data_IF_020405151186
#
_entry.id   IF_020405151186
#
_cell.length_a   1.000
_cell.length_b   1.000
_cell.length_c   1.000
_cell.angle_alpha   90.00
_cell.angle_beta   90.00
_cell.angle_gamma   90.00
#
_symmetry.space_group_name_H-M   'P 1'
#
loop_
_entity.id
_entity.type
_entity.pdbx_description
1 polymer ?
#
# COMPACT_ATOMS: atom_id res chain seq x y z
N UNK A 1 -17.59 22.09 -21.10
CA UNK A 1 -16.64 20.51 -20.79
C UNK A 1 -14.99 20.77 -21.14
N UNK A 2 -14.35 21.03 -19.94
CA UNK A 2 -13.13 20.56 -20.91
C UNK A 2 -12.40 19.61 -21.96
N UNK A 3 -11.64 19.75 -22.49
CA UNK A 3 -11.20 18.28 -23.34
C UNK A 3 -10.78 16.76 -22.23
N UNK A 4 -9.63 17.97 -20.95
CA UNK A 4 -9.41 16.66 -20.04
C UNK A 4 -10.59 16.33 -19.72
N UNK A 5 -11.47 17.05 -19.06
CA UNK A 5 -12.54 16.52 -18.28
C UNK A 5 -13.30 15.44 -19.26
N UNK A 6 -13.55 15.68 -20.07
CA UNK A 6 -14.21 14.67 -21.01
C UNK A 6 -12.83 13.27 -21.48
N UNK A 7 -11.91 13.41 -21.71
CA UNK A 7 -10.98 12.43 -21.46
C UNK A 7 -10.86 11.50 -19.98
N UNK A 8 -10.91 12.55 -18.87
CA UNK A 8 -11.04 11.67 -17.75
C UNK A 8 -12.47 10.38 -17.17
N UNK A 9 -13.20 11.32 -17.74
CA UNK A 9 -14.28 10.55 -17.86
C UNK A 9 -14.32 9.29 -18.57
N UNK A 10 -13.72 9.13 -19.93
CA UNK A 10 -13.63 8.37 -20.58
C UNK A 10 -12.54 7.21 -20.27
N UNK A 11 -11.55 7.24 -19.61
CA UNK A 11 -10.92 6.75 -18.72
C UNK A 11 -10.85 6.03 -18.02
N UNK A 12 -11.82 6.88 -16.89
CA UNK A 12 -12.53 6.14 -15.95
C UNK A 12 -13.47 4.65 -16.36
N UNK A 13 -14.17 5.13 -17.54
CA UNK A 13 -15.19 4.06 -17.59
C UNK A 13 -14.51 2.93 -18.52
N UNK A 14 -13.36 3.05 -19.54
CA UNK A 14 -12.65 2.30 -20.01
C UNK A 14 -11.25 1.45 -19.79
N UNK A 15 -10.84 2.77 -18.81
CA UNK A 15 -9.48 1.75 -18.26
C UNK A 15 -9.57 1.31 -16.80
N UNK A 16 -10.05 2.26 -15.85
CA UNK A 16 -9.90 2.37 -14.49
C UNK A 16 -10.92 1.48 -13.81
N UNK A 17 -12.20 1.12 -15.05
CA UNK A 17 -13.13 0.16 -14.22
C UNK A 17 -13.00 -1.32 -14.72
N UNK A 18 -11.79 -1.26 -15.75
CA UNK A 18 -11.38 -2.45 -16.34
C UNK A 18 -11.22 -3.76 -15.41
N UNK A 19 -11.70 -4.89 -15.57
CA UNK A 19 -11.66 -5.64 -14.62
C UNK A 19 -10.31 -6.54 -13.74
N UNK A 20 -9.07 -6.68 -14.79
CA UNK A 20 -7.82 -6.71 -14.65
C UNK A 20 -7.45 -5.72 -13.21
N UNK A 21 -7.85 -4.28 -13.97
CA UNK A 21 -7.51 -3.35 -12.87
C UNK A 21 -7.92 -3.24 -11.82
N UNK A 22 -9.42 -3.58 -12.20
CA UNK A 22 -10.08 -3.56 -10.62
C UNK A 22 -9.69 -4.51 -9.24
N UNK A 23 -9.09 -5.63 -10.51
CA UNK A 23 -8.54 -7.10 -9.21
C UNK A 23 -7.46 -6.36 -8.44
N UNK A 24 -5.97 -5.76 -9.22
CA UNK A 24 -5.00 -5.43 -8.75
C UNK A 24 -4.86 -3.96 -7.57
N UNK A 25 -6.14 -3.36 -8.00
CA UNK A 25 -5.99 -2.19 -7.20
C UNK A 25 -7.00 -2.99 -6.05
N UNK A 26 -7.42 -4.19 -5.62
CA UNK A 26 -8.69 -4.45 -4.41
C UNK A 26 -7.30 -5.30 -4.03
N UNK A 27 -6.77 -6.27 -4.92
CA UNK A 27 -5.31 -7.02 -4.13
C UNK A 27 -3.90 -5.58 -3.70
N UNK A 28 -4.03 -4.60 -3.90
CA UNK A 28 -2.88 -3.68 -3.07
C UNK A 28 -4.05 -3.03 -2.33
N UNK A 29 -5.12 -2.45 -2.13
CA UNK A 29 -5.45 -2.38 -0.91
C UNK A 29 -5.62 -3.31 0.56
N UNK A 30 -5.78 -4.32 0.15
CA UNK A 30 -5.69 -5.40 0.43
C UNK A 30 -4.11 -5.83 1.22
N UNK A 31 -3.07 -5.51 0.63
CA UNK A 31 -1.44 -5.16 1.01
C UNK A 31 -1.51 -4.52 1.70
N UNK A 32 -1.54 -2.72 1.78
CA UNK A 32 -1.30 -2.02 2.43
C UNK A 32 -2.29 -1.90 3.78
N UNK A 33 -3.51 -2.80 3.61
CA UNK A 33 -4.45 -2.64 5.18
C UNK A 33 -3.72 -4.02 6.19
N UNK A 34 -3.25 -5.01 5.31
CA UNK A 34 -2.27 -6.22 5.90
C UNK A 34 -0.99 -5.40 6.61
N UNK A 35 -0.28 -4.94 5.70
CA UNK A 35 0.67 -4.49 6.31
C UNK A 35 0.69 -3.23 7.51
N UNK A 36 -0.62 -2.13 7.29
CA UNK A 36 -0.24 -1.51 8.01
C UNK A 36 -0.80 -2.06 9.61
N UNK A 37 -1.56 -3.07 9.34
CA UNK A 37 -2.29 -3.93 10.87
C UNK A 37 -0.71 -5.03 11.76
N UNK A 38 -0.19 -5.82 10.60
CA UNK A 38 1.03 -6.56 10.69
C UNK A 38 2.30 -5.62 11.52
N UNK A 39 2.28 -4.27 10.95
CA UNK A 39 3.33 -3.46 11.62
C UNK A 39 3.11 -2.58 12.60
N UNK A 40 1.40 -2.44 12.99
CA UNK A 40 1.25 -1.92 14.18
C UNK A 40 1.22 -3.04 15.11
N UNK A 41 0.91 -3.92 15.24
CA UNK A 41 1.21 -5.20 15.85
C UNK A 41 2.46 -5.59 16.37
N UNK A 42 3.16 -5.71 15.49
CA UNK A 42 4.43 -6.08 15.67
C UNK A 42 5.27 -5.20 14.71
N UNK A 43 5.83 -4.07 16.21
CA UNK A 43 6.90 -3.33 15.14
C UNK A 43 8.76 -3.69 15.35
N UNK A 44 8.49 -4.68 15.35
CA UNK A 44 10.03 -5.45 15.23
C UNK A 44 10.25 -5.57 13.69
N UNK A 45 8.97 -5.82 13.46
CA UNK A 45 9.04 -5.96 11.21
C UNK A 45 9.58 -4.96 10.76
N UNK A 46 9.63 -4.07 11.37
CA UNK A 46 10.37 -2.34 10.79
C UNK A 46 11.48 -2.58 10.31
N UNK A 47 12.08 -1.94 9.36
CA UNK A 47 13.53 -1.63 9.01
C UNK A 47 14.33 -0.65 10.36
N UNK A 48 15.63 -1.18 10.69
CA UNK A 48 16.42 -0.54 11.46
C UNK A 48 16.04 1.27 11.39
N UNK A 49 15.80 1.60 10.18
CA UNK A 49 15.98 3.23 10.50
C UNK A 49 14.31 3.48 10.81
N UNK A 50 13.25 3.13 10.19
CA UNK A 50 12.38 3.09 11.03
C UNK A 50 11.42 2.88 12.18
N UNK A 51 12.24 1.45 12.52
CA UNK A 51 12.24 1.76 14.00
C UNK A 51 12.98 2.56 15.03
N UNK A 52 14.17 2.97 14.57
CA UNK A 52 14.92 3.75 15.42
C UNK A 52 13.84 5.44 15.47
N UNK A 53 12.74 5.71 14.40
CA UNK A 53 11.86 6.54 14.80
C UNK A 53 11.10 6.47 15.42
N UNK A 54 10.40 5.37 16.43
CA UNK A 54 9.42 5.19 17.15
C UNK A 54 9.94 5.79 18.80
N UNK A 55 11.37 6.27 19.09
CA UNK A 55 11.76 6.70 19.74
C UNK A 55 11.44 8.31 19.85
N UNK A 56 11.07 8.90 18.66
CA UNK A 56 10.70 10.34 19.17
C UNK A 56 9.07 10.85 17.77
N UNK A 57 8.44 9.72 17.04
CA UNK A 57 7.93 9.94 16.08
C UNK A 57 6.30 8.84 16.43
N UNK A 58 5.27 9.51 16.38
CA UNK A 58 3.74 8.41 16.31
C UNK A 58 4.21 7.24 15.58
N UNK A 59 3.68 5.57 16.00
CA UNK A 59 3.89 4.60 15.65
C UNK A 59 2.94 4.53 14.27
N UNK A 60 2.17 5.43 14.64
CA UNK A 60 1.05 5.29 12.96
C UNK A 60 2.14 6.21 11.54
N UNK A 61 2.66 6.99 12.07
CA UNK A 61 3.48 8.10 11.01
C UNK A 61 4.38 6.95 10.58
N UNK A 62 5.38 6.44 11.69
CA UNK A 62 6.18 5.85 11.38
C UNK A 62 5.86 4.81 9.93
N UNK A 63 5.35 3.93 10.89
CA UNK A 63 4.37 2.43 9.63
C UNK A 63 3.84 2.99 8.48
N UNK A 64 3.67 4.43 8.66
CA UNK A 64 2.61 5.16 7.31
C UNK A 64 3.60 5.06 6.48
N UNK A 65 4.89 5.92 6.74
CA UNK A 65 5.93 6.64 5.68
C UNK A 65 6.58 4.95 5.48
N UNK A 66 7.06 4.35 6.22
CA UNK A 66 7.57 3.01 5.69
C UNK A 66 6.79 2.65 4.64
N UNK A 67 5.53 2.21 4.95
CA UNK A 67 4.56 1.37 3.49
C UNK A 67 4.81 2.39 2.63
N UNK A 68 4.67 4.04 2.94
CA UNK A 68 4.47 4.65 1.70
C UNK A 68 5.90 4.77 0.49
N UNK A 69 7.52 4.24 1.44
CA UNK A 69 8.70 3.75 0.67
C UNK A 69 8.81 2.93 -0.32
N UNK A 70 7.75 2.10 0.26
CA UNK A 70 7.57 0.80 -0.76
C UNK A 70 7.34 0.68 -1.92
N UNK A 71 7.81 -0.14 -3.27
CA UNK A 71 7.63 -0.80 -4.64
C UNK A 71 6.43 -1.44 -4.17
N UNK A 72 5.68 -1.44 -5.33
CA UNK A 72 4.63 -2.26 -5.29
C UNK A 72 4.83 -3.79 -5.17
N UNK A 73 6.27 -4.14 -6.08
CA UNK A 73 6.61 -5.36 -5.52
C UNK A 73 7.03 -5.93 -4.16
N UNK A 74 8.02 -5.06 -3.70
CA UNK A 74 7.99 -4.93 -2.48
C UNK A 74 7.03 -5.36 -1.19
N UNK A 75 5.96 -4.07 -1.23
CA UNK A 75 4.62 -4.25 -0.35
C UNK A 75 4.61 -5.68 -0.81
N UNK A 76 4.07 -6.47 -2.03
CA UNK A 76 2.91 -7.38 -2.20
C UNK A 76 3.80 -8.67 -1.40
N UNK A 77 5.19 -8.88 -1.64
CA UNK A 77 5.52 -9.77 -1.60
C UNK A 77 6.18 -10.13 0.39
N UNK A 78 6.34 -8.69 1.06
CA UNK A 78 6.06 -8.62 2.14
C UNK A 78 4.72 -9.14 3.06
N UNK A 79 3.73 -8.54 2.40
CA UNK A 79 2.70 -9.18 2.64
C UNK A 79 2.25 -10.39 2.57
N UNK A 80 2.75 -10.71 1.21
CA UNK A 80 2.55 -12.63 1.42
C UNK A 80 3.07 -13.17 2.49
N UNK A 81 4.71 -12.98 2.70
CA UNK A 81 5.07 -13.17 3.40
C UNK A 81 4.72 -13.08 5.24
N UNK A 82 4.26 -12.33 5.43
CA UNK A 82 3.65 -12.09 6.87
C UNK A 82 2.97 -12.43 6.95
N UNK A 83 1.79 -12.79 5.98
CA UNK A 83 0.77 -13.73 6.17
C UNK A 83 0.65 -15.53 5.74
N UNK A 84 1.82 -15.40 5.26
CA UNK A 84 2.07 -17.21 4.71
C UNK A 84 1.40 -17.39 3.70
N UNK A 85 1.28 -16.61 3.14
CA UNK A 85 0.74 -17.16 1.28
C UNK A 85 2.14 -17.14 0.59
N UNK A 86 2.73 -18.06 0.52
CA UNK A 86 3.50 -19.03 -0.48
C UNK A 86 3.02 -19.86 -1.35
#
# INVERSE_FOLDING_TARGET
>A
ETKIKKLKKLLFNKMYQHKNIVRRMYAGKQAVKGLYKGLMEEEKMLPGFYYKQLDSRSKHRVVADYIASMSDRYALNFHNEMYGKL
#
